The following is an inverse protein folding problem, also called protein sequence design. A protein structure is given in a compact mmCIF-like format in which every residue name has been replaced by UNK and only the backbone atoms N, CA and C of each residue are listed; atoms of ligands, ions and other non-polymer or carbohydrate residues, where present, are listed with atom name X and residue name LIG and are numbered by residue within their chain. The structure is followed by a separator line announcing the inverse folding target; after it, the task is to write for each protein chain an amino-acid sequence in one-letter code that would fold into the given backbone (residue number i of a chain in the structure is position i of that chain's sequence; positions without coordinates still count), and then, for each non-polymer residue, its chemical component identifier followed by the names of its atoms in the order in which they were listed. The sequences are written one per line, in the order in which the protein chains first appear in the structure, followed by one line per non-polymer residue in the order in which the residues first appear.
data_IF_431169145320
#
_entry.id   IF_431169145320
#
_cell.length_a   1.000
_cell.length_b   1.000
_cell.length_c   1.000
_cell.angle_alpha   90.00
_cell.angle_beta   90.00
_cell.angle_gamma   90.00
#
_symmetry.space_group_name_H-M   'P 1'
#
loop_
_entity.id
_entity.type
_entity.pdbx_description
1 polymer ?
#
# COMPACT_ATOMS: atom_id res chain seq x y z
N UNK A 1 19.16 6.21 -17.82
CA UNK A 1 19.20 5.31 -19.30
C UNK A 1 20.23 6.00 -20.04
N UNK A 2 20.32 7.25 -20.40
CA UNK A 2 21.59 7.84 -21.51
C UNK A 2 22.87 7.43 -20.83
N UNK A 3 23.13 7.48 -19.68
CA UNK A 3 24.15 7.22 -18.58
C UNK A 3 24.78 6.07 -19.25
N UNK A 4 23.64 4.93 -18.99
CA UNK A 4 23.86 3.80 -18.98
C UNK A 4 24.04 3.50 -20.57
N UNK A 5 23.29 3.44 -21.68
CA UNK A 5 23.15 3.46 -22.77
C UNK A 5 24.79 3.75 -23.15
N UNK A 6 25.71 5.37 -22.85
CA UNK A 6 26.89 5.53 -23.01
C UNK A 6 27.95 4.82 -22.73
N UNK A 7 28.17 4.19 -21.48
CA UNK A 7 28.67 2.88 -21.09
C UNK A 7 28.48 1.72 -21.61
N UNK A 8 27.13 1.44 -22.04
CA UNK A 8 27.04 0.33 -22.67
C UNK A 8 28.08 0.35 -24.34
N UNK A 9 27.68 1.16 -24.84
CA UNK A 9 28.54 1.28 -26.12
C UNK A 9 29.72 1.36 -25.80
N UNK A 10 30.25 2.39 -24.74
CA UNK A 10 31.84 2.34 -24.69
C UNK A 10 32.51 1.03 -24.23
N UNK A 11 32.08 0.17 -22.90
CA UNK A 11 32.50 -0.98 -22.74
C UNK A 11 32.23 -2.25 -23.37
N UNK A 12 31.12 -2.72 -23.62
CA UNK A 12 30.80 -3.40 -25.04
C UNK A 12 30.53 -3.58 -26.02
N UNK A 13 30.84 -2.18 -26.84
CA UNK A 13 30.87 -2.28 -28.03
C UNK A 13 29.17 -2.14 -28.93
N UNK A 14 28.37 -1.51 -27.66
CA UNK A 14 27.18 -1.83 -28.64
C UNK A 14 26.38 -0.59 -29.49
N UNK A 15 25.95 -0.84 -30.67
CA UNK A 15 25.94 0.32 -31.18
C UNK A 15 24.37 1.30 -30.58
N UNK A 16 24.47 2.32 -30.55
CA UNK A 16 23.87 3.45 -30.18
C UNK A 16 22.32 2.67 -29.76
N UNK A 17 21.59 2.25 -31.09
CA UNK A 17 20.39 1.71 -30.66
C UNK A 17 20.04 0.41 -29.83
N UNK A 18 21.05 -0.72 -29.90
CA UNK A 18 21.23 -1.27 -28.93
C UNK A 18 21.52 -1.56 -27.44
N UNK A 19 22.41 -0.32 -27.15
CA UNK A 19 22.54 0.23 -26.18
C UNK A 19 21.13 0.93 -25.49
N UNK A 20 20.32 1.85 -26.23
CA UNK A 20 19.19 2.30 -25.72
C UNK A 20 18.39 1.45 -25.38
N UNK A 21 17.78 0.15 -27.00
CA UNK A 21 17.08 -0.70 -26.22
C UNK A 21 17.44 -1.86 -24.80
N UNK A 22 18.80 -1.77 -24.88
CA UNK A 22 18.93 -2.43 -23.53
C UNK A 22 18.85 -1.75 -22.33
N UNK A 23 19.20 -0.25 -22.50
CA UNK A 23 18.97 0.78 -21.64
C UNK A 23 17.20 0.72 -20.70
N UNK A 24 16.92 0.64 -21.92
CA UNK A 24 14.98 0.60 -22.11
C UNK A 24 14.61 -0.96 -21.13
N UNK A 25 15.12 -1.77 -21.24
CA UNK A 25 14.51 -3.41 -20.71
C UNK A 25 14.84 -3.34 -19.14
N UNK A 26 16.36 -3.14 -19.00
CA UNK A 26 17.29 -3.21 -17.68
C UNK A 26 16.81 -1.95 -16.70
N UNK A 27 16.46 -0.62 -17.22
CA UNK A 27 16.22 0.66 -16.31
C UNK A 27 14.87 0.85 -16.27
N UNK A 28 14.33 1.25 -15.07
CA UNK A 28 13.06 1.11 -14.80
C UNK A 28 12.91 1.93 -13.51
N UNK A 29 11.58 2.35 -13.63
CA UNK A 29 10.74 2.73 -11.81
C UNK A 29 10.15 2.15 -11.50
N UNK A 30 10.00 1.71 -10.12
CA UNK A 30 9.01 0.95 -9.07
C UNK A 30 8.02 2.45 -9.11
N UNK A 31 7.14 2.13 -9.05
CA UNK A 31 6.16 2.68 -8.66
C UNK A 31 5.57 2.04 -7.14
N UNK A 32 5.69 2.79 -6.01
CA UNK A 32 4.84 2.34 -5.01
C UNK A 32 3.43 3.45 -5.09
N UNK A 33 2.45 2.52 -4.61
CA UNK A 33 1.03 3.32 -4.49
C UNK A 33 1.03 3.74 -3.22
N UNK A 34 1.14 2.91 -2.31
CA UNK A 34 1.51 3.78 -0.36
C UNK A 34 1.80 4.64 -0.79
N UNK A 35 3.23 5.09 -1.20
CA UNK A 35 4.02 6.09 -1.16
C UNK A 35 4.04 6.95 -1.52
N UNK A 36 3.25 6.94 -3.19
CA UNK A 36 2.44 7.81 -3.94
C UNK A 36 1.18 8.69 -2.98
N UNK A 37 0.31 7.58 -2.48
CA UNK A 37 -0.70 8.35 -1.75
C UNK A 37 -0.32 9.03 -0.97
N UNK A 38 1.52 8.68 -0.18
CA UNK A 38 1.16 9.67 1.26
C UNK A 38 1.56 11.62 0.75
N UNK A 39 1.18 11.79 -0.29
CA UNK A 39 1.24 13.17 -0.54
C UNK A 39 0.12 14.09 -0.48
N UNK A 40 -1.13 13.45 -0.30
CA UNK A 40 -2.20 13.88 0.00
C UNK A 40 -1.79 14.94 1.26
N UNK A 41 -1.19 14.60 2.48
CA UNK A 41 -0.87 15.10 3.63
C UNK A 41 -0.57 16.52 3.17
N UNK A 42 0.14 16.76 1.86
CA UNK A 42 0.68 18.03 1.26
C UNK A 42 -0.60 18.65 0.34
N UNK A 43 -1.90 18.20 1.00
CA UNK A 43 -3.08 18.69 -0.05
C UNK A 43 -3.16 18.45 -1.79
N UNK A 44 -2.70 17.61 -1.90
CA UNK A 44 -2.97 16.84 -3.22
C UNK A 44 -3.73 15.59 -3.56
N UNK A 45 -4.68 16.23 -4.43
CA UNK A 45 -5.99 14.93 -4.69
C UNK A 45 -5.58 13.89 -5.20
N UNK A 46 -6.16 13.11 -5.56
CA UNK A 46 -6.48 11.89 -6.11
C UNK A 46 -6.28 11.91 -7.67
N UNK A 47 -6.78 13.13 -8.28
CA UNK A 47 -6.36 13.58 -9.78
C UNK A 47 -4.52 14.01 -10.22
N UNK A 48 -4.08 14.56 -8.88
CA UNK A 48 -3.12 14.91 -8.68
C UNK A 48 -2.35 13.77 -9.00
N UNK A 49 -2.62 12.63 -8.24
CA UNK A 49 -1.99 11.34 -7.82
C UNK A 49 -1.81 10.36 -9.30
N UNK A 50 -3.19 10.31 -9.72
CA UNK A 50 -3.05 9.95 -11.23
C UNK A 50 -2.03 10.75 -12.14
N UNK A 51 -2.00 11.80 -12.65
CA UNK A 51 -0.98 12.53 -13.05
C UNK A 51 0.21 12.14 -13.40
N UNK A 52 1.03 11.82 -11.84
CA UNK A 52 1.85 11.92 -11.34
C UNK A 52 2.29 10.13 -12.08
N UNK A 53 1.00 9.26 -11.65
CA UNK A 53 1.34 8.13 -12.30
C UNK A 53 1.17 8.23 -14.38
N UNK A 54 0.61 9.25 -14.42
CA UNK A 54 0.95 9.26 -15.86
C UNK A 54 2.14 9.48 -16.44
N UNK A 55 2.42 10.67 -15.85
CA UNK A 55 4.18 11.01 -16.18
C UNK A 55 5.24 10.05 -16.02
N UNK A 56 4.87 9.19 -15.22
CA UNK A 56 5.93 7.86 -15.17
C UNK A 56 5.59 7.16 -16.27
N UNK A 57 4.29 6.69 -16.25
CA UNK A 57 3.74 5.17 -16.76
C UNK A 57 4.35 4.63 -17.68
N UNK A 58 5.52 5.42 -18.95
CA UNK A 58 5.97 4.50 -19.53
C UNK A 58 7.76 3.97 -18.87
N UNK A 59 7.89 4.39 -18.03
CA UNK A 59 8.93 3.87 -16.84
C UNK A 59 8.92 2.69 -15.78
N UNK A 60 7.04 2.44 -15.88
CA UNK A 60 7.15 2.04 -14.86
C UNK A 60 7.26 0.25 -15.26
N UNK A 61 8.24 -0.60 -14.24
CA UNK A 61 8.36 -1.95 -14.83
C UNK A 61 8.12 -2.47 -13.46
N UNK A 62 8.08 -2.00 -12.22
CA UNK A 62 7.39 -2.65 -10.93
C UNK A 62 6.65 -2.08 -10.07
N UNK A 63 5.61 -2.47 -9.13
CA UNK A 63 4.97 -1.99 -8.93
C UNK A 63 4.15 -2.22 -7.77
N UNK A 64 5.07 -1.58 -6.24
CA UNK A 64 4.57 -1.98 -5.09
C UNK A 64 3.19 -1.60 -4.64
N UNK A 65 2.42 -2.67 -4.13
CA UNK A 65 0.83 -2.49 -4.12
C UNK A 65 0.85 -2.57 -2.41
N UNK A 66 0.72 -1.31 -1.45
CA UNK A 66 0.68 -1.31 -0.37
C UNK A 66 -0.76 -0.26 -0.05
N UNK A 67 -1.38 0.13 0.91
CA UNK A 67 -2.31 0.68 1.15
C UNK A 67 -2.05 1.41 2.42
N UNK A 68 -2.76 2.61 2.63
CA UNK A 68 -2.69 3.54 3.89
C UNK A 68 -3.65 4.52 3.34
N UNK A 69 -3.31 5.87 4.34
CA UNK A 69 -4.77 6.97 4.40
C UNK A 69 -4.62 7.84 3.93
N UNK A 70 -2.99 7.94 3.17
CA UNK A 70 -2.52 9.24 2.68
C UNK A 70 -1.84 10.39 3.95
N UNK A 71 -1.86 9.96 5.22
CA UNK A 71 -1.56 10.56 6.14
C UNK A 71 0.31 10.22 6.57
N UNK A 72 0.47 8.59 6.84
CA UNK A 72 1.61 7.97 7.08
C UNK A 72 2.07 6.76 6.54
N UNK A 73 3.00 6.15 6.29
CA UNK A 73 4.18 5.27 5.95
C UNK A 73 3.10 4.16 6.60
N UNK A 74 2.15 3.62 5.99
CA UNK A 74 1.63 2.46 6.79
C UNK A 74 1.33 1.37 5.62
N UNK A 75 2.09 -0.01 5.71
CA UNK A 75 2.01 -1.17 4.32
C UNK A 75 0.78 -1.97 5.15
N UNK A 76 -0.44 -1.29 4.89
CA UNK A 76 -1.69 -1.95 5.02
C UNK A 76 -1.80 -2.74 3.59
N UNK A 77 -2.65 -4.06 4.21
CA UNK A 77 -3.18 -4.50 2.30
C UNK A 77 -3.77 -3.54 1.53
N UNK A 78 -3.66 -3.93 0.38
CA UNK A 78 -4.91 -3.28 -0.61
C UNK A 78 -6.09 -3.70 -0.29
N UNK A 79 -6.77 -2.26 -0.68
CA UNK A 79 -8.18 -2.15 -0.22
C UNK A 79 -8.53 -1.75 1.02
N UNK A 80 -7.67 -1.73 2.01
CA UNK A 80 -7.50 -1.32 3.59
C UNK A 80 -7.37 -0.04 4.43
N UNK A 81 -7.13 0.89 2.74
CA UNK A 81 -6.83 2.58 2.99
C UNK A 81 -7.89 2.65 2.11
N UNK A 82 -7.17 3.91 1.28
CA UNK A 82 -7.55 5.06 0.39
C UNK A 82 -7.26 4.81 -0.78
N UNK A 83 -6.08 4.10 -0.79
CA UNK A 83 -5.48 4.58 -2.41
C UNK A 83 -6.34 4.29 -3.33
N UNK A 84 -6.25 5.08 -4.46
CA UNK A 84 -6.99 4.64 -5.49
C UNK A 84 -6.36 3.88 -6.58
N UNK A 85 -6.03 2.70 -6.49
CA UNK A 85 -5.47 1.46 -6.88
C UNK A 85 -6.20 1.27 -8.30
N UNK A 86 -6.93 0.86 -8.15
CA UNK A 86 -7.73 1.17 -10.00
C UNK A 86 -7.11 1.70 -10.76
N UNK A 87 -7.71 3.34 -10.30
CA UNK A 87 -7.29 4.30 -10.89
C UNK A 87 -6.13 4.15 -11.43
N UNK A 88 -5.01 4.12 -10.66
CA UNK A 88 -3.18 3.88 -10.75
C UNK A 88 -3.29 2.75 -11.82
N UNK A 89 -3.69 1.38 -11.22
CA UNK A 89 -3.16 0.44 -12.35
C UNK A 89 -4.34 0.28 -13.46
N UNK A 90 -5.40 0.81 -14.06
CA UNK A 90 -5.89 1.43 -15.21
C UNK A 90 -4.88 1.79 -16.20
N UNK A 91 -4.03 2.69 -15.34
CA UNK A 91 -3.26 4.12 -16.29
C UNK A 91 -1.78 3.27 -16.44
N UNK A 92 -1.17 2.45 -15.49
CA UNK A 92 -0.16 1.70 -15.71
C UNK A 92 -0.61 0.46 -16.60
N UNK A 93 -1.51 0.04 -16.37
CA UNK A 93 -1.81 -1.41 -17.75
C UNK A 93 -1.78 -0.43 -19.41
N UNK A 94 -2.26 0.84 -19.40
CA UNK A 94 -2.04 1.56 -20.76
C UNK A 94 -1.08 1.43 -21.43
N UNK A 95 0.43 1.69 -20.06
CA UNK A 95 1.60 1.16 -21.23
C UNK A 95 2.46 0.01 -20.79
N UNK A 96 1.83 -0.43 -19.79
CA UNK A 96 2.72 -2.05 -19.44
C UNK A 96 1.88 -2.64 -19.03
N UNK A 97 1.25 -3.52 -19.82
CA UNK A 97 0.31 -4.85 -19.23
C UNK A 97 1.11 -5.94 -18.27
N UNK A 98 2.29 -6.18 -18.70
CA UNK A 98 2.93 -6.99 -17.79
C UNK A 98 4.06 -6.59 -16.86
N UNK A 99 3.60 -5.22 -15.97
CA UNK A 99 3.68 -4.76 -14.59
C UNK A 99 3.82 -5.72 -13.66
N UNK A 100 4.85 -5.81 -13.19
CA UNK A 100 5.47 -6.95 -12.17
C UNK A 100 4.93 -6.37 -10.78
N UNK A 101 3.63 -6.63 -9.85
CA UNK A 101 3.33 -6.47 -8.83
C UNK A 101 3.96 -7.17 -8.00
N UNK A 102 4.35 -6.41 -6.68
CA UNK A 102 4.55 -6.57 -5.37
C UNK A 102 4.03 -6.32 -4.56
N UNK A 103 3.44 -6.97 -3.25
CA UNK A 103 2.56 -7.11 -2.62
C UNK A 103 3.60 -6.18 -1.00
N UNK A 104 3.32 -5.08 -0.49
CA UNK A 104 4.45 -5.04 0.23
C UNK A 104 3.28 -4.48 1.37
N UNK A 105 3.26 -4.99 2.71
CA UNK A 105 2.03 -5.10 3.41
C UNK A 105 3.16 -5.41 4.65
N UNK A 106 4.10 -5.26 4.95
CA UNK A 106 5.13 -6.23 6.43
C UNK A 106 4.91 -5.66 7.63
N UNK A 107 4.24 -4.58 7.44
CA UNK A 107 3.55 -4.63 9.14
C UNK A 107 2.60 -5.39 9.57
N UNK A 108 1.73 -5.46 8.31
CA UNK A 108 0.41 -6.41 8.32
C UNK A 108 0.89 -7.83 9.23
N UNK A 109 2.02 -8.56 8.20
CA UNK A 109 2.31 -9.79 8.84
C UNK A 109 2.66 -9.84 10.31
N UNK A 110 3.81 -9.04 10.56
CA UNK A 110 4.32 -8.78 12.11
C UNK A 110 3.29 -8.73 13.16
N UNK A 111 1.43 -7.83 13.02
CA UNK A 111 0.83 -7.60 13.77
C UNK A 111 0.16 -8.97 13.43
N UNK A 112 -1.02 -9.17 12.81
CA UNK A 112 -1.96 -10.15 12.28
C UNK A 112 -1.42 -11.57 12.09
N UNK A 113 -0.35 -11.89 11.66
CA UNK A 113 0.33 -12.90 11.46
C UNK A 113 -0.53 -13.70 10.21
N UNK A 114 -0.89 -12.94 9.21
CA UNK A 114 -1.69 -13.74 8.67
C UNK A 114 -1.53 -13.02 6.82
N UNK A 115 -1.32 -13.82 5.73
CA UNK A 115 -1.34 -13.13 4.80
C UNK A 115 -1.89 -12.09 4.25
N UNK A 116 -1.14 -11.00 3.61
CA UNK A 116 -1.76 -10.24 2.86
C UNK A 116 -2.12 -9.97 1.41
N UNK A 117 -2.10 -11.44 1.29
CA UNK A 117 -2.31 -11.87 0.14
C UNK A 117 -3.77 -12.00 -0.34
N UNK A 118 -5.00 -12.52 0.50
CA UNK A 118 -5.84 -12.61 0.96
C UNK A 118 -7.36 -11.27 0.34
N UNK A 119 -6.64 -10.57 1.21
CA UNK A 119 -6.94 -8.82 1.30
C UNK A 119 -7.12 -8.36 -0.01
N UNK A 120 -5.60 -8.24 -0.27
CA UNK A 120 -5.16 -7.65 -1.97
C UNK A 120 -5.68 -8.20 -2.90
N UNK A 121 -5.90 -9.77 -3.01
CA UNK A 121 -6.61 -9.97 -3.98
C UNK A 121 -8.37 -10.50 -4.19
N UNK A 122 -8.92 -9.90 -3.05
CA UNK A 122 -10.19 -9.80 -2.66
C UNK A 122 -10.47 -7.82 -3.43
N UNK A 123 -9.24 -7.01 -3.05
CA UNK A 123 -9.64 -5.56 -3.29
C UNK A 123 -9.26 -6.16 -4.63
N UNK A 124 -8.84 -6.54 -5.68
CA UNK A 124 -8.55 -6.56 -6.76
C UNK A 124 -9.59 -7.79 -7.71
N UNK A 125 -10.56 -8.00 -6.66
CA UNK A 125 -11.59 -8.05 -7.26
C UNK A 125 -12.29 -9.92 -7.65
N UNK A 126 -11.27 -10.70 -6.54
CA UNK A 126 -10.67 -12.05 -6.58
C UNK A 126 -12.38 -12.93 -6.35
N UNK A 127 -13.04 -13.06 -6.94
CA UNK A 127 -14.49 -14.15 -5.98
C UNK A 127 -14.02 -14.89 -5.11
N UNK A 128 -12.97 -15.62 -5.40
CA UNK A 128 -12.41 -16.88 -4.14
C UNK A 128 -12.07 -15.87 -2.44
N UNK A 129 -11.60 -14.88 -2.75
CA UNK A 129 -11.42 -14.08 -1.75
C UNK A 129 -12.40 -13.44 -1.54
N UNK A 130 -13.05 -12.62 -2.16
CA UNK A 130 -14.06 -11.70 -1.73
C UNK A 130 -15.05 -12.61 -1.00
N UNK A 131 -15.47 -14.18 -1.53
CA UNK A 131 -16.59 -15.04 -0.98
C UNK A 131 -15.85 -15.56 0.65
N UNK A 132 -15.05 -15.96 0.81
CA UNK A 132 -13.92 -16.40 1.80
C UNK A 132 -13.53 -15.04 2.85
N UNK A 133 -13.65 -14.06 2.83
CA UNK A 133 -13.17 -12.74 3.56
C UNK A 133 -13.70 -11.94 3.23
N UNK A 134 -14.98 -11.41 3.75
CA UNK A 134 -15.75 -10.24 4.37
C UNK A 134 -14.68 -9.09 4.06
N UNK A 135 -14.70 -7.73 3.67
CA UNK A 135 -14.10 -7.07 4.22
C UNK A 135 -13.49 -6.93 5.91
N UNK A 136 -12.36 -7.13 5.60
CA UNK A 136 -11.74 -7.35 7.20
C UNK A 136 -12.44 -6.09 8.16
N UNK A 137 -12.89 -5.11 7.50
CA UNK A 137 -13.39 -3.89 8.12
C UNK A 137 -15.06 -4.47 8.59
N UNK A 138 -15.56 -5.03 7.46
CA UNK A 138 -17.32 -5.97 8.35
C UNK A 138 -16.90 -6.45 9.49
N UNK A 139 -15.61 -7.71 9.33
CA UNK A 139 -15.35 -8.27 10.54
C UNK A 139 -15.52 -7.37 11.89
N UNK A 140 -14.43 -6.73 11.77
CA UNK A 140 -14.02 -5.35 12.92
C UNK A 140 -14.93 -4.54 13.01
N UNK A 141 -16.16 -4.41 12.50
CA UNK A 141 -17.47 -3.54 12.81
C UNK A 141 -18.10 -5.02 13.15
N UNK A 142 -19.03 -5.86 12.92
CA UNK A 142 -19.22 -7.02 13.15
C UNK A 142 -18.88 -7.04 14.88
N UNK A 143 -17.10 -7.27 14.66
CA UNK A 143 -16.60 -7.49 16.54
C UNK A 143 -17.14 -6.56 17.19
N UNK A 144 -16.96 -4.97 17.03
CA UNK A 144 -17.09 -3.87 17.51
C UNK A 144 -18.76 -3.47 17.60
N UNK A 145 -19.63 -3.58 17.14
CA UNK A 145 -21.02 -4.05 17.28
C UNK A 145 -21.33 -5.04 17.76
N UNK A 146 -20.88 -5.95 18.46
CA UNK A 146 -20.56 -6.86 19.43
C UNK A 146 -20.38 -6.41 20.75
N UNK A 147 -18.79 -5.65 21.00
CA UNK A 147 -18.75 -4.64 21.63
C UNK A 147 -19.58 -3.91 22.08
N UNK A 148 -20.04 -3.18 21.30
CA UNK A 148 -20.91 -1.75 21.71
C UNK A 148 -22.32 -2.06 22.02
N UNK A 149 -22.63 -3.53 21.82
CA UNK A 149 -24.27 -4.10 22.09
C UNK A 149 -24.10 -5.07 23.68
N UNK A 150 -23.15 -4.93 24.49
CA UNK A 150 -22.86 -4.84 25.88
C UNK A 150 -22.03 -6.23 26.00
N UNK A 151 -21.47 -6.42 24.91
CA UNK A 151 -20.22 -7.50 25.59
C UNK A 151 -18.94 -7.07 26.45
N UNK A 152 -18.99 -5.78 27.35
CA UNK A 152 -18.46 -5.18 27.54
C UNK A 152 -17.44 -4.14 26.94
N UNK A 153 -17.14 -3.13 27.84
CA UNK A 153 -15.77 -2.11 28.15
C UNK A 153 -15.00 -3.01 28.65
N UNK A 154 -14.30 -4.20 27.67
CA UNK A 154 -13.38 -5.06 28.94
C UNK A 154 -11.98 -4.92 27.92
N UNK A 155 -10.81 -4.29 28.77
CA UNK A 155 -9.74 -3.39 28.20
C UNK A 155 -9.05 -5.02 28.05
N UNK A 156 -9.09 -6.07 28.43
CA UNK A 156 -8.22 -7.28 28.37
C UNK A 156 -8.90 -8.13 26.76
N UNK A 157 -10.31 -7.99 26.65
CA UNK A 157 -10.90 -8.64 25.15
C UNK A 157 -10.34 -7.43 23.82
N UNK A 158 -10.27 -6.31 24.35
CA UNK A 158 -9.85 -5.18 23.44
C UNK A 158 -8.30 -5.44 23.16
N UNK A 159 -7.46 -5.56 24.28
CA UNK A 159 -6.08 -5.93 24.19
C UNK A 159 -6.06 -7.23 23.19
N UNK A 160 -6.73 -8.12 24.02
CA UNK A 160 -6.49 -9.68 22.89
C UNK A 160 -7.08 -10.14 21.79
N UNK A 161 -8.20 -8.88 21.66
CA UNK A 161 -8.89 -9.28 19.99
C UNK A 161 -8.10 -8.11 19.48
N UNK A 162 -7.16 -7.17 19.58
CA UNK A 162 -6.60 -6.12 19.12
C UNK A 162 -5.56 -5.98 19.35
N UNK A 163 -4.80 -6.23 20.26
CA UNK A 163 -3.64 -6.41 21.47
C UNK A 163 -2.60 -5.32 20.48
N UNK A 164 -1.50 -5.13 20.56
CA UNK A 164 -0.47 -4.28 20.72
C UNK A 164 -0.19 -3.70 19.22
N UNK A 165 -1.55 -4.23 17.90
CA UNK A 165 -1.75 -3.57 16.84
C UNK A 165 -2.45 -2.31 17.08
N UNK A 166 -2.91 -1.66 17.67
CA UNK A 166 -3.18 -0.97 18.26
C UNK A 166 -2.53 0.40 17.92
N UNK A 167 -0.82 0.19 18.42
CA UNK A 167 0.11 1.24 18.99
C UNK A 167 0.55 1.40 17.81
N UNK A 168 0.31 0.81 16.57
CA UNK A 168 0.58 0.81 15.18
C UNK A 168 -0.28 0.97 14.37
N UNK A 169 -1.27 0.77 14.57
CA UNK A 169 -2.61 1.93 12.98
C UNK A 169 -2.35 2.48 13.05
N UNK A 170 -2.60 3.55 11.68
CA UNK A 170 -2.56 4.91 10.97
C UNK A 170 -2.79 5.96 12.22
N UNK A 171 -2.88 6.77 12.38
CA UNK A 171 -3.44 7.73 13.46
C UNK A 171 -5.37 8.07 13.11
N UNK A 172 -5.40 7.72 11.63
CA UNK A 172 -7.10 7.96 11.32
C UNK A 172 -7.64 6.97 12.06
N UNK A 173 -6.79 5.87 12.08
CA UNK A 173 -7.66 4.47 12.48
C UNK A 173 -7.76 4.55 14.41
N UNK A 174 -6.92 5.75 15.04
CA UNK A 174 -6.68 5.80 16.53
C UNK A 174 -5.75 5.31 17.11
N UNK A 175 -4.43 5.10 15.92
CA UNK A 175 -3.03 4.62 16.43
C UNK A 175 -2.21 5.63 16.93
N UNK A 176 -1.08 5.67 17.73
CA UNK A 176 -0.26 6.64 17.94
C UNK A 176 0.72 7.42 17.23
N UNK A 177 0.94 8.57 17.21
CA UNK A 177 2.19 9.06 16.67
C UNK A 177 3.19 8.03 17.22
N UNK A 178 4.51 7.88 16.57
CA UNK A 178 5.71 7.53 16.66
C UNK A 178 6.44 8.67 17.53
N UNK A 179 6.77 8.04 18.84
CA UNK A 179 7.55 8.43 19.88
C UNK A 179 6.57 9.01 21.44
N UNK A 180 5.25 8.77 21.31
CA UNK A 180 4.53 9.04 22.42
C UNK A 180 3.31 7.39 22.70
N UNK A 181 4.10 6.73 23.72
CA UNK A 181 3.58 5.32 24.51
C UNK A 181 2.13 5.98 25.00
N UNK A 182 1.25 6.15 24.66
CA UNK A 182 0.42 6.35 24.89
C UNK A 182 -1.43 6.30 24.45
N UNK A 183 -2.46 5.85 24.76
CA UNK A 183 -3.61 5.57 24.10
C UNK A 183 -4.00 6.63 24.68
N UNK A 184 -4.71 7.62 22.88
CA UNK A 184 -5.23 8.46 23.16
C UNK A 184 -6.28 8.26 24.19
N UNK A 185 -6.73 9.42 24.82
CA UNK A 185 -7.43 9.31 25.90
C UNK A 185 -7.02 8.94 27.68
N UNK A 186 -6.01 7.91 27.54
CA UNK A 186 -5.27 8.22 29.32
C UNK A 186 -5.24 9.30 29.53
N UNK A 187 -5.61 9.03 31.21
CA UNK A 187 -5.20 11.02 31.70
C UNK A 187 -3.53 10.76 32.06
N UNK A 188 -3.25 12.01 31.68
CA UNK A 188 -1.97 12.68 31.92
C UNK A 188 -1.66 12.80 33.11
N UNK A 189 -1.02 12.07 34.09
CA UNK A 189 -0.45 12.24 35.46
C UNK A 189 0.89 13.43 35.09
#
# INVERSE_FOLDING_TARGET
RKRFAKKAEEKFGLSKKQAEEQAEKLIGATWDLGHINMIKKYGYTDENLKEETRAVGKRIKNVHLSDNFGMEHTELPMGMGNVPTKAHMDIINEYNKKVKKVIEAGDWYQHMQTSPLGETLAAFGSPLYAMQMGPYWSQAQGNMGGYFAGMGYNPEIHHSMYGAGFANLPIELGGQMAGKNRLSGAPTE
#
